data_IF_150065703858
#
_entry.id   IF_150065703858
#
_cell.length_a   1.000
_cell.length_b   1.000
_cell.length_c   1.000
_cell.angle_alpha   90.00
_cell.angle_beta   90.00
_cell.angle_gamma   90.00
#
_symmetry.space_group_name_H-M   'P 1'
#
loop_
_entity.id
_entity.type
_entity.pdbx_description
1 polymer ?
#
# COMPACT_ATOMS: atom_id res chain seq x y z
N UNK A 1 0.86 -82.40 6.53
CA UNK A 1 1.52 -82.40 5.35
C UNK A 1 0.06 -83.63 4.53
N UNK A 2 -0.09 -83.04 3.40
CA UNK A 2 -1.36 -84.03 2.94
C UNK A 2 -0.75 -85.73 3.07
N UNK A 3 -1.59 -86.58 3.34
CA UNK A 3 -1.00 -87.90 3.00
C UNK A 3 -0.46 -88.39 1.90
N UNK A 4 0.64 -88.55 1.96
CA UNK A 4 1.52 -88.93 0.95
C UNK A 4 0.62 -89.96 -0.51
N UNK A 5 0.54 -90.07 -1.63
CA UNK A 5 -0.14 -90.82 -2.35
C UNK A 5 0.04 -92.25 -1.89
N UNK A 6 -1.40 -93.48 -2.72
CA UNK A 6 -1.27 -94.74 -2.28
C UNK A 6 0.12 -95.27 -3.31
N UNK A 7 0.93 -96.58 -2.55
CA UNK A 7 1.34 -96.92 -2.96
C UNK A 7 0.81 -97.71 -4.22
N UNK A 8 0.98 -97.24 -5.43
CA UNK A 8 0.32 -97.52 -6.61
C UNK A 8 1.51 -98.48 -7.65
N UNK A 9 3.05 -97.54 -7.79
CA UNK A 9 4.03 -98.02 -8.44
C UNK A 9 5.40 -97.90 -7.85
N UNK A 10 6.34 -98.11 -7.94
CA UNK A 10 7.59 -98.50 -7.52
C UNK A 10 8.97 -98.62 -8.40
N UNK A 11 9.47 -97.80 -8.14
CA UNK A 11 10.88 -97.88 -8.89
C UNK A 11 11.78 -99.28 -8.28
N UNK A 12 11.74 -100.22 -9.00
CA UNK A 12 12.88 -101.24 -8.38
C UNK A 12 14.62 -100.67 -7.91
N UNK A 13 14.76 -100.81 -6.84
CA UNK A 13 16.47 -100.98 -6.50
C UNK A 13 16.51 -99.12 -5.93
N UNK A 14 15.08 -98.76 -5.74
CA UNK A 14 14.97 -97.58 -5.23
C UNK A 14 14.94 -97.31 -3.52
N UNK A 15 15.15 -96.73 -2.67
CA UNK A 15 14.95 -96.52 -0.99
C UNK A 15 13.93 -95.69 -1.23
N UNK A 16 12.97 -96.21 -0.33
CA UNK A 16 11.36 -95.62 0.13
C UNK A 16 11.20 -95.23 1.40
N UNK A 17 10.69 -93.84 2.13
CA UNK A 17 10.09 -93.88 3.30
C UNK A 17 8.78 -93.51 3.39
N UNK A 18 8.22 -94.33 4.41
CA UNK A 18 6.66 -95.27 4.11
C UNK A 18 6.56 -94.48 5.72
N UNK A 19 5.51 -94.25 5.50
CA UNK A 19 4.48 -94.12 6.72
C UNK A 19 2.84 -95.03 6.87
N UNK A 20 3.08 -95.55 8.07
CA UNK A 20 1.67 -96.36 8.70
C UNK A 20 0.33 -94.95 8.52
N UNK A 21 -0.98 -95.14 7.92
CA UNK A 21 -1.65 -94.09 8.21
C UNK A 21 -2.99 -94.65 9.62
N UNK A 22 -2.83 -96.14 9.26
CA UNK A 22 -4.12 -96.69 10.28
C UNK A 22 -5.06 -97.66 8.86
N UNK A 23 -4.30 -97.89 8.21
CA UNK A 23 -5.25 -98.93 6.90
C UNK A 23 -4.12 -99.10 5.41
N UNK A 24 -3.03 -98.09 5.08
CA UNK A 24 -2.20 -98.43 4.21
C UNK A 24 -1.07 -97.83 4.72
N UNK A 25 -0.14 -98.27 3.66
CA UNK A 25 1.33 -97.78 4.00
C UNK A 25 1.79 -96.37 2.79
N UNK A 26 1.66 -95.06 3.19
CA UNK A 26 1.67 -94.20 2.35
C UNK A 26 3.13 -93.47 2.30
N UNK A 27 3.90 -93.33 0.71
CA UNK A 27 5.07 -92.35 0.69
C UNK A 27 4.83 -91.28 1.54
N UNK A 28 6.21 -91.25 2.44
CA UNK A 28 6.24 -90.35 3.37
C UNK A 28 6.55 -88.67 2.48
N UNK A 29 5.81 -88.21 2.87
CA UNK A 29 5.38 -86.65 1.74
C UNK A 29 6.28 -85.87 2.11
N UNK A 30 7.27 -85.55 0.88
CA UNK A 30 8.06 -84.12 1.18
C UNK A 30 7.31 -83.71 0.94
N UNK A 31 7.07 -82.21 1.46
CA UNK A 31 6.47 -80.77 1.38
C UNK A 31 6.91 -80.00 1.83
N UNK A 32 7.57 -78.91 1.18
CA UNK A 32 7.91 -77.55 1.56
C UNK A 32 6.58 -76.60 1.34
N UNK A 33 5.38 -76.83 2.33
CA UNK A 33 4.26 -75.97 2.01
C UNK A 33 4.45 -74.39 2.16
N UNK A 34 5.65 -73.88 1.60
CA UNK A 34 5.89 -72.77 1.36
C UNK A 34 5.51 -72.03 0.30
N UNK A 35 5.54 -70.74 -0.05
CA UNK A 35 4.74 -69.22 -0.86
C UNK A 35 6.36 -68.23 -1.61
N UNK A 36 7.32 -68.52 -0.82
CA UNK A 36 8.30 -67.77 -1.27
C UNK A 36 9.02 -68.32 -2.37
N UNK A 37 9.39 -67.29 -3.23
CA UNK A 37 10.30 -67.19 -4.28
C UNK A 37 11.87 -66.61 -4.14
N UNK A 38 12.82 -66.51 -5.27
CA UNK A 38 13.23 -66.06 -5.16
C UNK A 38 13.64 -64.48 -4.73
N UNK A 39 12.81 -63.91 -5.24
CA UNK A 39 12.66 -62.16 -5.38
C UNK A 39 12.01 -61.82 -3.59
N UNK A 40 11.50 -63.10 -2.63
CA UNK A 40 11.38 -62.94 -1.06
C UNK A 40 12.68 -63.58 -0.19
N UNK A 41 13.60 -63.59 -1.28
CA UNK A 41 14.82 -64.23 0.07
C UNK A 41 16.54 -62.80 -0.34
N UNK A 42 16.57 -62.34 0.57
CA UNK A 42 17.89 -62.14 0.17
C UNK A 42 19.18 -62.78 -0.48
N UNK A 43 19.79 -61.88 -1.40
CA UNK A 43 20.43 -61.93 -2.62
C UNK A 43 21.48 -63.13 -2.25
N UNK A 44 21.80 -64.39 -2.27
CA UNK A 44 22.87 -65.13 -1.94
C UNK A 44 21.97 -66.22 -0.97
N UNK A 45 20.77 -65.77 0.14
CA UNK A 45 19.67 -67.15 0.81
C UNK A 45 19.78 -67.92 0.04
N UNK A 46 19.17 -69.08 0.06
CA UNK A 46 18.82 -70.61 -0.46
C UNK A 46 17.33 -70.63 0.54
N UNK A 47 17.06 -71.60 -0.22
CA UNK A 47 15.39 -71.87 0.07
C UNK A 47 14.96 -73.43 -0.73
N UNK A 48 14.55 -74.25 0.45
CA UNK A 48 14.44 -75.53 -0.58
C UNK A 48 12.84 -75.24 -0.66
N UNK A 49 12.06 -75.55 -1.82
CA UNK A 49 10.50 -75.74 -2.25
C UNK A 49 10.33 -77.48 -3.13
N UNK A 50 9.20 -77.71 -3.35
CA UNK A 50 8.76 -78.68 -3.93
C UNK A 50 9.20 -78.81 -5.36
N UNK A 51 9.67 -77.84 -6.22
CA UNK A 51 10.60 -77.83 -7.65
C UNK A 51 11.83 -77.74 -7.67
N UNK A 52 12.91 -77.80 -5.87
CA UNK A 52 13.71 -77.75 -5.54
C UNK A 52 14.62 -76.60 -4.98
N UNK A 53 16.16 -76.30 -4.97
CA UNK A 53 16.03 -75.20 -4.30
C UNK A 53 16.21 -73.94 -5.06
N UNK A 54 15.80 -72.66 -4.63
CA UNK A 54 15.50 -71.42 -5.04
C UNK A 54 16.90 -70.78 -4.21
N UNK A 55 17.79 -69.93 -5.32
CA UNK A 55 18.41 -68.49 -4.46
C UNK A 55 17.89 -67.51 -4.31
N UNK A 56 17.84 -66.67 -4.02
CA UNK A 56 17.30 -65.35 -3.34
C UNK A 56 18.21 -64.15 -4.39
N UNK A 57 17.19 -63.30 -4.54
CA UNK A 57 17.44 -62.01 -5.54
C UNK A 57 17.45 -60.96 -4.71
N UNK A 58 16.56 -60.59 -3.65
CA UNK A 58 16.43 -59.51 -3.40
C UNK A 58 17.71 -58.75 -2.61
N UNK A 59 17.49 -57.14 -3.08
CA UNK A 59 18.58 -56.86 -2.88
C UNK A 59 19.00 -56.30 -1.57
N UNK A 60 20.01 -56.29 -0.92
CA UNK A 60 20.30 -55.64 0.36
C UNK A 60 20.52 -54.13 0.35
N UNK A 61 19.56 -53.06 0.80
CA UNK A 61 19.78 -51.40 0.72
C UNK A 61 20.60 -51.26 2.07
N UNK A 62 20.76 -52.11 2.64
CA UNK A 62 21.53 -51.16 4.26
C UNK A 62 20.16 -50.41 5.12
N UNK A 63 20.56 -49.14 5.45
CA UNK A 63 20.05 -48.09 5.75
C UNK A 63 19.68 -47.55 4.83
N UNK A 64 19.00 -46.58 3.76
CA UNK A 64 19.02 -45.60 3.04
C UNK A 64 18.62 -44.21 3.54
N UNK A 65 18.92 -43.73 3.24
CA UNK A 65 18.61 -41.97 3.88
C UNK A 65 18.67 -40.90 2.58
N UNK A 66 17.87 -40.10 3.02
CA UNK A 66 18.18 -39.19 1.95
C UNK A 66 17.32 -38.06 2.24
N UNK A 67 18.12 -36.27 1.69
CA UNK A 67 17.30 -35.65 2.31
C UNK A 67 16.86 -34.71 0.75
N UNK A 68 15.68 -34.18 1.11
CA UNK A 68 14.52 -33.90 0.24
C UNK A 68 14.90 -32.08 -0.34
N UNK A 69 15.03 -31.92 -1.37
CA UNK A 69 15.17 -30.13 -1.71
C UNK A 69 13.36 -30.23 -1.45
N UNK A 70 12.83 -28.68 -1.62
CA UNK A 70 11.29 -28.19 -1.20
C UNK A 70 11.00 -28.86 -2.86
N UNK A 71 9.38 -29.19 -2.58
CA UNK A 71 8.92 -30.37 -3.68
C UNK A 71 9.48 -30.80 -4.24
N UNK A 72 10.80 -31.74 -3.63
CA UNK A 72 11.20 -33.09 -4.29
C UNK A 72 10.78 -34.31 -3.88
N UNK A 73 10.71 -35.05 -5.04
CA UNK A 73 10.38 -36.70 -4.68
C UNK A 73 11.77 -37.34 -4.53
N UNK A 74 12.01 -38.60 -4.01
CA UNK A 74 12.90 -39.83 -4.32
C UNK A 74 11.84 -40.77 -3.72
N UNK A 75 12.35 -41.93 -4.81
CA UNK A 75 11.95 -43.21 -4.95
C UNK A 75 12.83 -44.17 -4.19
N UNK A 76 11.84 -45.02 -3.14
CA UNK A 76 12.72 -45.78 -2.40
C UNK A 76 12.99 -46.80 -3.18
N UNK A 77 14.16 -47.68 -3.30
CA UNK A 77 14.56 -48.52 -4.04
C UNK A 77 14.06 -49.84 -4.08
N UNK A 78 13.66 -50.67 -4.42
CA UNK A 78 12.79 -52.19 -3.80
C UNK A 78 14.05 -52.66 -3.78
N UNK A 79 14.01 -53.72 -2.05
CA UNK A 79 14.95 -54.62 -1.57
C UNK A 79 14.17 -54.39 -0.20
N UNK A 80 15.63 -55.46 0.75
CA UNK A 80 15.14 -55.33 2.23
C UNK A 80 16.03 -54.03 2.76
N UNK A 81 15.59 -52.75 3.90
CA UNK A 81 15.92 -52.30 4.34
C UNK A 81 15.96 -52.17 5.78
N UNK A 82 17.13 -51.93 6.35
CA UNK A 82 17.32 -52.50 7.54
C UNK A 82 16.83 -51.85 8.70
N UNK A 83 15.76 -51.01 8.32
CA UNK A 83 15.13 -50.17 9.10
C UNK A 83 15.20 -48.76 9.79
N UNK A 84 16.83 -48.41 9.60
CA UNK A 84 17.73 -47.72 10.53
C UNK A 84 18.06 -46.02 9.50
N UNK A 85 17.10 -46.46 7.90
CA UNK A 85 16.97 -45.42 7.17
C UNK A 85 16.06 -44.10 7.69
N UNK A 86 16.57 -42.62 7.27
CA UNK A 86 15.66 -41.77 7.33
C UNK A 86 15.71 -40.87 6.06
N UNK A 87 14.03 -40.59 6.05
CA UNK A 87 14.05 -39.63 4.78
C UNK A 87 13.96 -37.92 5.24
N UNK A 88 14.51 -36.71 5.14
CA UNK A 88 14.62 -35.64 6.02
C UNK A 88 14.42 -34.61 4.73
N UNK A 89 13.68 -33.54 5.64
CA UNK A 89 13.31 -32.38 4.91
C UNK A 89 14.12 -31.30 6.03
N UNK A 90 14.76 -30.33 5.31
CA UNK A 90 15.14 -28.96 6.07
C UNK A 90 14.43 -27.72 5.00
N UNK A 91 13.43 -27.12 5.82
CA UNK A 91 12.47 -26.12 5.05
C UNK A 91 12.91 -24.83 6.00
N UNK A 92 13.39 -24.06 5.27
CA UNK A 92 13.73 -22.55 6.12
C UNK A 92 12.32 -22.05 6.52
N UNK A 93 12.31 -21.80 8.06
CA UNK A 93 11.13 -20.72 8.60
C UNK A 93 10.77 -19.77 8.98
N UNK A 94 10.24 -19.54 8.88
CA UNK A 94 10.10 -17.67 8.98
C UNK A 94 9.22 -17.43 10.35
N UNK A 95 9.78 -17.02 11.28
CA UNK A 95 8.78 -17.23 12.58
C UNK A 95 7.98 -16.43 12.32
N UNK A 96 6.87 -15.47 13.57
CA UNK A 96 6.17 -14.42 13.44
C UNK A 96 7.12 -13.06 13.80
N UNK A 97 6.76 -12.24 12.98
CA UNK A 97 7.19 -10.75 12.77
C UNK A 97 5.99 -9.94 12.34
N UNK A 98 6.35 -8.42 12.85
CA UNK A 98 5.78 -7.39 12.39
C UNK A 98 6.05 -6.35 11.59
N UNK A 99 5.86 -5.91 10.56
CA UNK A 99 6.63 -5.20 9.33
C UNK A 99 5.87 -4.08 9.42
N UNK A 100 6.59 -2.96 9.98
CA UNK A 100 6.03 -1.49 9.68
C UNK A 100 6.29 -1.22 8.42
N UNK A 101 4.93 -0.28 7.12
CA UNK A 101 5.34 0.08 6.20
C UNK A 101 6.44 0.95 5.86
N UNK A 102 7.29 1.08 5.00
CA UNK A 102 7.97 2.21 4.43
C UNK A 102 7.90 2.86 3.80
N UNK A 103 8.93 3.95 2.80
CA UNK A 103 8.57 4.53 1.73
C UNK A 103 9.37 3.76 0.46
N UNK A 104 10.06 2.43 0.96
CA UNK A 104 10.46 1.38 -0.23
C UNK A 104 9.78 0.18 0.05
N UNK A 105 10.01 -0.50 -0.96
CA UNK A 105 9.37 -2.22 -0.65
C UNK A 105 10.28 -2.87 0.13
N UNK A 106 9.34 -3.52 0.80
CA UNK A 106 9.88 -4.44 1.66
C UNK A 106 9.86 -5.76 1.44
N UNK A 107 10.88 -6.62 0.98
CA UNK A 107 9.74 -7.83 0.37
C UNK A 107 10.59 -9.37 1.82
N UNK A 108 9.70 -9.89 1.47
CA UNK A 108 9.22 -11.50 2.07
C UNK A 108 10.09 -12.18 1.03
N UNK A 109 11.51 -12.43 1.57
CA UNK A 109 12.14 -13.66 0.24
C UNK A 109 11.06 -14.72 -0.26
N UNK A 110 11.17 -15.20 -1.45
CA UNK A 110 11.01 -16.38 -1.47
C UNK A 110 11.26 -17.73 -0.77
N UNK A 111 11.15 -18.99 -0.87
CA UNK A 111 11.47 -20.18 -0.30
C UNK A 111 11.10 -20.18 0.89
N UNK A 112 10.45 -19.94 1.55
CA UNK A 112 10.61 -19.55 3.06
C UNK A 112 8.83 -20.01 3.63
N UNK A 113 9.17 -20.82 4.67
CA UNK A 113 7.68 -21.66 5.21
C UNK A 113 7.10 -20.27 6.49
N UNK A 114 5.88 -19.59 6.15
CA UNK A 114 5.74 -19.28 7.81
C UNK A 114 5.01 -19.90 8.90
N UNK A 115 6.07 -20.47 10.15
CA UNK A 115 5.91 -20.53 11.02
C UNK A 115 4.88 -19.83 12.08
N UNK A 116 5.61 -18.67 11.69
CA UNK A 116 3.93 -17.74 12.55
C UNK A 116 3.44 -16.37 11.31
N UNK A 117 2.76 -15.83 12.14
CA UNK A 117 2.25 -14.86 11.83
C UNK A 117 2.87 -13.83 11.32
N UNK A 118 2.86 -12.86 9.99
CA UNK A 118 3.45 -11.84 9.83
C UNK A 118 2.50 -11.15 9.51
N UNK A 119 2.25 -10.07 10.60
CA UNK A 119 1.46 -8.57 10.58
C UNK A 119 1.76 -7.44 9.80
N UNK A 120 1.96 -6.82 8.85
CA UNK A 120 2.08 -6.00 7.95
C UNK A 120 1.52 -4.91 8.58
N UNK A 121 1.65 -3.78 9.44
CA UNK A 121 0.86 -2.69 10.42
C UNK A 121 0.11 -1.79 9.35
N UNK A 122 -1.34 -1.78 9.78
CA UNK A 122 -2.40 -0.71 9.28
C UNK A 122 -1.97 0.37 10.16
N UNK A 123 -2.15 1.45 9.67
CA UNK A 123 -2.42 2.85 10.57
C UNK A 123 -3.94 3.30 10.39
N UNK A 124 -4.50 3.82 11.68
CA UNK A 124 -5.99 4.07 11.89
C UNK A 124 -5.72 5.70 10.99
N UNK A 125 -4.91 6.19 10.87
CA UNK A 125 -4.28 7.45 10.18
C UNK A 125 -4.17 6.97 9.05
N UNK A 126 -4.34 6.08 8.04
CA UNK A 126 -4.48 5.91 6.71
C UNK A 126 -5.53 6.52 5.88
N UNK A 127 -6.33 7.25 6.04
CA UNK A 127 -7.41 7.40 5.22
C UNK A 127 -7.15 8.53 4.93
N UNK A 128 -7.85 9.29 3.70
CA UNK A 128 -8.51 10.28 2.99
C UNK A 128 -8.22 11.33 3.08
N UNK A 129 -8.79 11.27 4.50
CA UNK A 129 -8.95 12.87 5.29
C UNK A 129 -7.30 13.43 5.66
N UNK A 130 -6.43 12.71 6.05
CA UNK A 130 -4.85 12.68 6.21
C UNK A 130 -4.11 12.54 5.35
N UNK A 131 -4.40 12.71 3.94
CA UNK A 131 -3.82 12.52 2.79
C UNK A 131 -4.03 14.13 1.89
N UNK A 132 -3.07 14.22 1.45
CA UNK A 132 -2.86 15.44 1.11
C UNK A 132 -4.09 15.72 -0.56
N UNK A 133 -4.79 16.44 -0.41
CA UNK A 133 -6.19 16.76 -1.30
C UNK A 133 -5.35 16.34 -3.05
N UNK A 134 -5.94 15.46 -3.32
CA UNK A 134 -5.22 15.10 -4.67
C UNK A 134 -4.17 14.40 -5.02
N UNK A 135 -3.31 13.99 -3.50
CA UNK A 135 -2.76 12.72 -3.92
C UNK A 135 -3.03 11.68 -3.77
N UNK A 136 -2.80 10.40 -4.49
CA UNK A 136 -2.94 9.33 -4.52
C UNK A 136 -2.19 8.37 -3.67
N UNK A 137 -2.43 7.79 -2.79
CA UNK A 137 -1.85 6.77 -1.72
C UNK A 137 -2.08 5.21 -2.13
N UNK A 138 -1.85 4.48 -2.75
CA UNK A 138 -2.73 3.25 -3.27
C UNK A 138 -4.22 2.93 -3.13
N UNK A 139 -4.99 3.93 -3.85
CA UNK A 139 -6.32 3.49 -3.93
C UNK A 139 -6.48 5.00 -3.49
N UNK A 140 -6.06 5.57 -2.11
CA UNK A 140 -6.93 6.65 -1.17
C UNK A 140 -6.26 7.35 -2.11
N UNK A 141 -7.31 8.40 -2.42
CA UNK A 141 -6.80 9.76 -3.03
C UNK A 141 -7.58 10.61 -1.80
N UNK A 142 -6.59 11.65 -1.31
CA UNK A 142 -6.40 12.49 -0.13
C UNK A 142 -7.62 13.87 -0.65
N UNK A 143 -8.03 14.19 0.72
CA UNK A 143 -8.68 15.03 0.75
C UNK A 143 -8.55 15.90 1.71
N UNK A 144 -7.60 15.60 2.23
CA UNK A 144 -6.69 16.69 3.48
C UNK A 144 -6.63 18.32 2.51
N UNK A 145 -6.89 19.33 2.91
CA UNK A 145 -6.74 20.68 2.51
C UNK A 145 -5.52 21.42 3.51
N UNK A 146 -5.24 20.63 4.50
CA UNK A 146 -4.97 21.38 5.74
C UNK A 146 -5.27 21.74 6.55
N UNK A 147 -4.98 21.70 7.99
CA UNK A 147 -5.23 22.99 8.94
C UNK A 147 -5.20 24.06 9.03
N UNK A 148 -6.05 25.12 8.29
CA UNK A 148 -5.30 26.61 8.32
C UNK A 148 -6.20 26.74 9.48
N UNK A 149 -4.87 26.80 10.98
CA UNK A 149 -5.56 27.17 12.23
C UNK A 149 -4.92 28.24 12.15
N UNK A 150 -6.18 29.38 12.09
CA UNK A 150 -6.30 30.62 12.20
C UNK A 150 -6.71 31.03 14.05
N UNK A 151 -5.38 31.06 14.82
CA UNK A 151 -5.77 31.53 15.93
C UNK A 151 -6.73 32.49 16.01
N UNK A 152 -7.87 32.76 16.21
CA UNK A 152 -8.87 33.41 16.35
C UNK A 152 -8.71 35.01 17.60
N UNK A 153 -7.53 35.86 17.56
CA UNK A 153 -7.91 36.81 18.11
C UNK A 153 -9.00 37.89 17.94
N UNK A 154 -10.23 38.26 18.67
CA UNK A 154 -10.87 38.98 18.15
C UNK A 154 -11.08 40.40 17.27
N UNK A 155 -9.46 40.40 16.58
CA UNK A 155 -9.63 41.45 15.46
C UNK A 155 -10.04 41.46 14.23
N UNK A 156 -10.11 41.74 13.50
CA UNK A 156 -10.53 41.71 11.79
C UNK A 156 -9.21 40.82 11.06
N UNK A 157 -8.91 39.83 11.07
CA UNK A 157 -7.51 39.07 10.91
C UNK A 157 -7.45 39.51 9.07
N UNK A 158 -6.20 40.00 9.04
CA UNK A 158 -5.09 40.50 7.52
C UNK A 158 -5.61 39.19 7.15
N UNK A 159 -5.34 38.36 6.09
CA UNK A 159 -5.12 37.66 5.97
C UNK A 159 -4.28 37.68 4.37
N UNK A 160 -4.62 38.66 3.93
CA UNK A 160 -3.51 39.13 2.53
C UNK A 160 -3.24 40.59 2.81
N UNK A 161 -1.91 41.17 2.43
CA UNK A 161 -1.87 42.39 2.32
C UNK A 161 -0.42 42.07 1.36
N UNK A 162 -0.61 42.56 0.22
CA UNK A 162 0.66 43.00 -0.77
C UNK A 162 1.10 44.50 -0.24
N UNK A 163 2.37 44.37 0.23
CA UNK A 163 3.16 45.62 0.50
C UNK A 163 3.87 46.35 -0.36
N UNK A 164 4.14 45.33 -1.69
CA UNK A 164 4.66 45.90 -3.36
C UNK A 164 4.07 46.77 -3.55
N UNK A 165 4.71 48.14 -4.04
CA UNK A 165 4.01 49.28 -4.40
C UNK A 165 3.35 49.36 -6.08
N UNK A 166 2.57 49.44 -6.16
CA UNK A 166 2.24 49.69 -7.70
C UNK A 166 1.99 51.06 -8.04
N UNK A 167 3.01 51.97 -9.02
CA UNK A 167 2.91 52.97 -9.57
C UNK A 167 2.28 53.19 -10.78
N UNK A 168 1.77 54.12 -10.73
CA UNK A 168 0.91 54.70 -12.16
C UNK A 168 1.20 56.18 -12.52
N UNK A 169 2.32 56.21 -13.25
CA UNK A 169 2.85 57.81 -13.89
C UNK A 169 2.30 57.98 -14.94
N UNK A 170 1.51 59.34 -15.23
CA UNK A 170 1.12 59.47 -16.50
C UNK A 170 0.61 61.20 -16.59
N UNK A 171 0.99 61.79 -17.48
CA UNK A 171 0.60 62.51 -18.04
C UNK A 171 -0.68 63.21 -19.28
N UNK A 172 -1.45 61.54 -19.32
CA UNK A 172 -2.52 61.46 -20.29
C UNK A 172 -3.63 60.82 -20.08
N UNK A 173 -3.42 59.78 -19.19
CA UNK A 173 -4.57 58.20 -18.71
C UNK A 173 -5.43 58.81 -17.89
N UNK A 174 -6.12 58.69 -19.16
CA UNK A 174 -8.22 58.89 -18.03
C UNK A 174 -8.49 57.53 -17.96
N UNK A 175 -7.63 56.63 -18.56
CA UNK A 175 -8.25 55.13 -18.33
C UNK A 175 -8.02 54.39 -17.19
N UNK A 176 -8.62 53.51 -16.78
CA UNK A 176 -8.24 52.80 -15.49
C UNK A 176 -7.43 51.40 -15.90
N UNK A 177 -6.55 51.51 -14.93
CA UNK A 177 -5.31 50.71 -14.77
C UNK A 177 -5.47 49.75 -13.44
N UNK A 178 -5.34 48.80 -13.96
CA UNK A 178 -5.10 47.35 -12.34
C UNK A 178 -4.01 47.78 -11.89
N UNK A 179 -4.23 48.03 -10.60
CA UNK A 179 -2.44 48.33 -9.69
C UNK A 179 -2.04 46.73 -8.70
N UNK A 180 -3.71 46.21 -8.16
CA UNK A 180 -3.49 45.06 -7.51
C UNK A 180 -4.98 44.26 -7.92
N UNK A 181 -4.05 42.70 -7.63
CA UNK A 181 -5.81 41.92 -7.76
C UNK A 181 -5.11 40.59 -6.90
N UNK A 182 -6.19 40.02 -6.25
CA UNK A 182 -6.36 39.10 -5.54
C UNK A 182 -7.16 37.77 -6.09
N UNK A 183 -6.92 36.62 -5.96
CA UNK A 183 -7.83 35.64 -6.42
C UNK A 183 -8.42 34.77 -4.88
N UNK A 184 -9.86 34.54 -4.76
CA UNK A 184 -10.38 34.55 -3.62
C UNK A 184 -10.14 32.27 -3.55
N UNK A 185 -9.40 32.06 -2.34
CA UNK A 185 -9.48 30.92 -2.57
C UNK A 185 -10.87 29.60 -1.82
N UNK A 186 -11.49 30.83 -0.98
CA UNK A 186 -12.40 30.52 0.34
C UNK A 186 -13.52 31.18 0.53
N UNK A 187 -15.06 30.69 -0.03
CA UNK A 187 -16.20 31.46 0.35
C UNK A 187 -16.34 32.22 1.70
N UNK A 188 -17.29 33.53 1.54
CA UNK A 188 -17.47 34.21 2.96
C UNK A 188 -17.62 35.89 2.64
N UNK A 189 -17.35 36.41 3.64
CA UNK A 189 -17.70 37.80 3.12
C UNK A 189 -16.61 38.68 3.96
N UNK A 190 -16.08 39.46 3.42
CA UNK A 190 -14.66 40.12 3.10
C UNK A 190 -14.71 41.79 3.50
N UNK A 191 -13.79 42.65 4.10
CA UNK A 191 -13.77 43.94 3.71
C UNK A 191 -12.48 43.95 2.88
N UNK A 192 -12.66 44.98 2.15
CA UNK A 192 -11.18 44.99 1.04
C UNK A 192 -10.69 46.64 1.46
N UNK A 193 -9.46 46.59 1.74
CA UNK A 193 -8.21 47.72 2.14
C UNK A 193 -7.56 47.72 1.37
N UNK A 194 -7.25 49.53 0.62
CA UNK A 194 -6.49 49.61 -0.47
C UNK A 194 -5.86 51.28 0.64
N UNK A 195 -4.11 51.22 0.70
CA UNK A 195 -3.80 52.36 0.92
C UNK A 195 -3.19 52.94 -0.14
N UNK A 196 -3.48 54.11 -0.33
CA UNK A 196 -2.79 55.05 -1.47
C UNK A 196 -2.69 56.50 -1.64
N UNK A 197 -1.40 56.99 -2.24
CA UNK A 197 -1.64 58.36 -2.11
C UNK A 197 -1.08 58.74 -3.33
N UNK A 198 -1.09 60.07 -3.86
CA UNK A 198 -0.46 60.44 -5.53
C UNK A 198 0.16 62.17 -4.46
N UNK A 199 0.92 62.33 -6.16
CA UNK A 199 1.43 63.15 -6.06
C UNK A 199 1.67 64.47 -7.24
N UNK A 200 1.31 65.50 -7.21
CA UNK A 200 1.41 66.68 -8.50
C UNK A 200 -0.10 65.90 -9.33
N UNK A 201 -0.97 65.65 -8.48
CA UNK A 201 -2.47 65.14 -9.11
C UNK A 201 -3.39 66.20 -9.19
N UNK A 202 -4.06 66.56 -9.51
CA UNK A 202 -5.79 67.20 -9.49
C UNK A 202 -6.79 66.21 -9.07
N UNK A 203 -7.87 66.60 -9.60
CA UNK A 203 -9.52 65.90 -9.42
C UNK A 203 -9.85 64.88 -10.22
N UNK A 204 -8.37 64.46 -10.89
CA UNK A 204 -8.62 63.35 -12.00
C UNK A 204 -7.86 62.03 -11.22
N UNK A 205 -7.33 62.18 -9.98
CA UNK A 205 -6.94 60.69 -9.46
C UNK A 205 -7.54 60.08 -8.98
N UNK A 206 -8.00 58.86 -8.98
CA UNK A 206 -8.82 57.92 -8.42
C UNK A 206 -8.53 56.74 -8.20
N UNK A 207 -9.10 56.19 -7.34
CA UNK A 207 -9.21 54.97 -6.93
C UNK A 207 -10.56 54.02 -7.08
N UNK A 208 -10.47 52.49 -7.56
CA UNK A 208 -11.83 52.06 -8.06
C UNK A 208 -11.65 50.47 -7.00
N UNK A 209 -12.18 49.96 -6.05
CA UNK A 209 -12.64 48.50 -5.69
C UNK A 209 -13.31 47.86 -7.15
N UNK A 210 -12.79 46.29 -7.44
CA UNK A 210 -13.62 45.62 -8.58
C UNK A 210 -13.73 43.97 -8.11
N UNK A 211 -14.85 43.76 -8.04
CA UNK A 211 -15.01 41.93 -8.18
C UNK A 211 -15.42 41.68 -9.38
N UNK A 212 -14.60 40.65 -9.97
CA UNK A 212 -14.67 39.79 -11.32
C UNK A 212 -14.84 41.11 -12.44
N UNK A 213 -13.74 42.21 -12.10
CA UNK A 213 -14.74 43.63 -13.48
C UNK A 213 -15.60 44.37 -13.00
N UNK A 214 -16.19 43.84 -11.99
CA UNK A 214 -17.57 44.58 -11.92
C UNK A 214 -17.01 46.03 -10.71
N UNK A 215 -17.22 47.05 -11.17
CA UNK A 215 -17.46 48.28 -9.50
C UNK A 215 -18.01 47.88 -8.45
N UNK A 216 -17.20 47.44 -7.21
CA UNK A 216 -17.93 47.68 -6.24
C UNK A 216 -17.92 49.21 -5.25
N UNK A 217 -17.41 50.36 -6.00
CA UNK A 217 -17.61 51.34 -5.27
C UNK A 217 -17.96 52.89 -6.48
N UNK A 218 -18.14 53.93 -5.98
CA UNK A 218 -17.47 54.86 -6.99
C UNK A 218 -16.67 55.12 -6.94
N UNK A 219 -16.26 56.49 -8.21
CA UNK A 219 -14.55 56.66 -8.05
C UNK A 219 -14.27 57.28 -6.65
N UNK A 220 -13.51 56.83 -5.81
CA UNK A 220 -12.86 57.54 -4.62
C UNK A 220 -11.60 57.87 -5.19
N UNK A 221 -11.73 59.35 -4.13
CA UNK A 221 -10.99 60.67 -4.24
C UNK A 221 -9.43 60.34 -3.82
N UNK A 222 -8.55 60.43 -4.04
CA UNK A 222 -7.53 60.19 -3.37
C UNK A 222 -6.37 61.11 -3.34
N UNK A 223 -5.72 61.58 -1.94
CA UNK A 223 -5.10 62.63 -1.51
C UNK A 223 -3.80 62.56 -1.79
N UNK A 224 -3.13 64.01 -1.68
CA UNK A 224 -1.58 63.90 -1.40
C UNK A 224 -0.40 63.22 -0.56
N UNK A 225 -1.59 63.05 0.65
CA UNK A 225 -1.39 62.14 2.08
C UNK A 225 -1.97 60.80 1.62
N UNK A 226 -0.87 59.81 2.33
CA UNK A 226 -1.43 58.31 2.31
C UNK A 226 -2.76 58.30 3.26
N UNK A 227 -3.73 57.59 2.42
CA UNK A 227 -5.32 57.49 3.01
C UNK A 227 -5.28 56.02 2.81
N UNK A 228 -6.28 55.01 3.16
CA UNK A 228 -6.70 53.88 3.43
C UNK A 228 -8.11 54.07 2.98
N UNK A 229 -8.51 53.19 2.21
CA UNK A 229 -9.93 53.47 1.68
C UNK A 229 -10.29 51.50 2.00
N UNK A 230 -11.70 51.48 1.94
CA UNK A 230 -12.36 50.15 2.21
C UNK A 230 -14.09 50.08 2.08
N UNK A 231 -13.80 48.75 1.45
CA UNK A 231 -14.95 48.34 1.15
C UNK A 231 -15.62 47.00 2.47
N UNK A 232 -17.11 46.96 2.63
CA UNK A 232 -17.05 46.71 3.73
C UNK A 232 -18.11 44.88 3.37
N UNK A 233 -18.17 44.54 3.72
CA UNK A 233 -19.51 43.26 3.80
C UNK A 233 -19.33 42.68 1.53
N UNK A 234 -18.36 42.54 1.67
CA UNK A 234 -18.06 41.72 0.13
C UNK A 234 -18.41 40.31 0.57
N UNK A 235 -19.32 39.46 -0.29
CA UNK A 235 -19.70 38.41 -0.22
C UNK A 235 -18.74 37.85 -1.74
N UNK A 236 -18.09 36.85 -1.38
CA UNK A 236 -16.67 35.93 -1.95
C UNK A 236 -17.02 34.79 -2.23
N UNK A 237 -16.53 34.13 -3.14
CA UNK A 237 -16.70 32.27 -3.69
C UNK A 237 -15.33 32.08 -4.23
N UNK A 238 -14.58 30.94 -3.81
CA UNK A 238 -13.78 30.50 -4.54
C UNK A 238 -13.61 30.78 -6.37
N UNK A 239 -12.15 31.70 -6.29
CA UNK A 239 -12.01 32.22 -7.72
C UNK A 239 -12.54 33.68 -7.95
N UNK A 240 -13.19 34.23 -7.41
CA UNK A 240 -13.62 35.56 -7.51
C UNK A 240 -11.99 36.06 -7.44
N UNK A 241 -12.40 36.98 -7.92
CA UNK A 241 -10.74 38.08 -8.12
C UNK A 241 -11.53 39.45 -7.47
N UNK A 242 -10.91 39.74 -6.33
CA UNK A 242 -10.99 40.99 -6.16
C UNK A 242 -9.75 42.25 -6.51
N UNK A 243 -10.14 43.11 -7.54
CA UNK A 243 -9.15 44.19 -7.79
C UNK A 243 -9.19 45.44 -7.11
N UNK A 244 -7.75 46.45 -7.20
CA UNK A 244 -8.04 47.80 -6.97
C UNK A 244 -7.30 48.27 -8.54
N UNK A 245 -8.12 49.28 -8.68
CA UNK A 245 -7.95 49.98 -10.28
C UNK A 245 -7.47 51.34 -9.84
N UNK A 246 -7.27 52.49 -10.42
CA UNK A 246 -6.38 53.56 -9.93
C UNK A 246 -6.26 53.86 -11.63
N UNK A 247 -6.51 55.35 -11.71
CA UNK A 247 -6.36 56.35 -12.49
C UNK A 247 -5.81 57.56 -12.29
N UNK A 248 -4.76 58.28 -13.12
CA UNK A 248 -3.93 59.60 -12.66
C UNK A 248 -3.88 60.59 -13.96
N UNK A 249 -4.24 61.58 -14.18
CA UNK A 249 -4.21 62.56 -15.83
C UNK A 249 -2.63 63.41 -15.51
N UNK A 250 -2.21 64.03 -14.14
CA UNK A 250 -1.10 64.49 -13.94
C UNK A 250 -0.66 63.67 -12.75
N UNK A 251 0.66 63.42 -12.83
CA UNK A 251 1.85 62.95 -11.89
C UNK A 251 1.95 61.82 -12.03
N UNK A 252 2.06 61.36 -10.73
CA UNK A 252 1.90 59.57 -9.74
C UNK A 252 1.13 59.27 -8.66
N UNK A 253 0.78 58.01 -9.24
CA UNK A 253 0.17 57.57 -7.83
C UNK A 253 0.76 56.17 -7.41
N UNK A 254 0.20 56.27 -6.42
CA UNK A 254 0.72 54.97 -5.68
C UNK A 254 0.17 54.13 -4.90
N UNK A 255 -0.60 52.78 -4.67
CA UNK A 255 -1.06 51.47 -4.27
C UNK A 255 -0.18 51.07 -2.96
N UNK A 256 0.24 51.57 -2.36
CA UNK A 256 1.04 50.63 -0.99
C UNK A 256 0.58 49.63 -0.37
N UNK A 257 -0.10 49.47 -0.72
CA UNK A 257 -1.07 48.34 0.26
C UNK A 257 -2.62 47.84 -0.47
N UNK A 258 -2.63 46.61 -0.29
CA UNK A 258 -3.95 45.71 -0.57
C UNK A 258 -4.22 44.85 0.36
N UNK A 259 -5.26 44.89 1.05
CA UNK A 259 -5.63 43.90 2.63
C UNK A 259 -7.26 43.52 2.01
N UNK A 260 -6.71 42.07 2.20
CA UNK A 260 -8.28 41.32 2.26
C UNK A 260 -8.56 40.87 3.90
N UNK A 261 -9.64 41.04 4.61
CA UNK A 261 -10.05 41.23 5.64
C UNK A 261 -11.43 39.76 5.92
N UNK A 262 -11.51 38.79 6.57
CA UNK A 262 -12.80 38.02 6.63
C UNK A 262 -13.41 38.61 7.67
N UNK A 263 -14.30 38.21 7.57
CA UNK A 263 -15.74 39.03 8.55
C UNK A 263 -15.77 37.73 9.83
N UNK A 264 -15.79 37.86 11.10
CA UNK A 264 -16.30 37.62 12.21
C UNK A 264 -17.32 38.08 12.37
N UNK A 265 -17.83 39.64 12.63
CA UNK A 265 -18.72 40.06 12.96
C UNK A 265 -18.06 41.64 12.39
N UNK A 266 -19.17 41.95 11.38
CA UNK A 266 -18.76 43.55 10.75
C UNK A 266 -19.92 44.63 11.65
N UNK A 267 -19.33 45.49 12.83
CA UNK A 267 -20.34 46.87 13.54
C UNK A 267 -18.82 47.01 14.11
N UNK A 268 -18.90 48.62 14.35
CA UNK A 268 -20.06 49.79 14.32
C UNK A 268 -19.57 50.55 13.78
N UNK A 269 -20.45 51.54 13.39
CA UNK A 269 -21.10 52.55 12.37
C UNK A 269 -19.36 53.27 12.61
N UNK A 270 -19.53 54.12 11.09
CA UNK A 270 -18.62 55.37 11.02
C UNK A 270 -18.28 55.39 9.38
N UNK A 271 -19.47 55.75 8.28
CA UNK A 271 -19.07 56.43 7.22
C UNK A 271 -20.17 58.13 8.06
N UNK A 272 -19.13 58.62 8.40
CA UNK A 272 -19.11 59.63 8.90
C UNK A 272 -19.55 60.86 7.63
N UNK A 273 -20.06 61.26 6.76
CA UNK A 273 -20.27 62.18 5.90
C UNK A 273 -20.34 63.55 6.67
N UNK A 274 -19.52 64.72 6.54
CA UNK A 274 -19.54 65.64 6.97
C UNK A 274 -18.85 66.83 6.15
N UNK A 275 -19.95 67.35 5.57
CA UNK A 275 -20.13 68.35 4.11
C UNK A 275 -19.29 67.91 3.20
#
# INVERSE_FOLDING_TARGET
KPNGNLFTTLTKDAIYTVRWNGVNFILQGEGASGNATASDLLSGKTATTDAGEITGTMPNRGAVSHSLTINGTYTIPEGYHNGSGQVTQSIPTKGAATITPSTTDQIIAAGQYLAGSQIIQGSPNFIEQNIRKGVNMWGKIGTYEGDYTFTISSAPILQYQSTTSAYLSSSTTTDWVLMKEAQIKKAGTVRLEATAYHSGGGTMTKLMFRKNGVNLTWELQISSTEQTFSVDSVAVNPNDLLQVWAKTFTGYLNVTSFSILFATNFSPALVTFTK
#
